data_IF_125053878172
#
_entry.id   IF_125053878172
#
_cell.length_a   1.000
_cell.length_b   1.000
_cell.length_c   1.000
_cell.angle_alpha   90.00
_cell.angle_beta   90.00
_cell.angle_gamma   90.00
#
_symmetry.space_group_name_H-M   'P 1'
#
loop_
_entity.id
_entity.type
_entity.pdbx_description
1 polymer ?
#
# COMPACT_ATOMS: atom_id res chain seq x y z
N UNK A 1 -27.91 -4.19 8.24
CA UNK A 1 -26.99 -4.13 7.53
C UNK A 1 -26.44 -2.93 7.09
N UNK A 2 -26.02 -2.19 7.83
CA UNK A 2 -25.28 -1.05 6.95
C UNK A 2 -24.54 -1.12 6.18
N UNK A 3 -25.30 -0.50 5.17
CA UNK A 3 -25.04 0.00 3.68
C UNK A 3 -23.17 0.12 4.35
N UNK A 4 -21.97 -0.07 4.23
CA UNK A 4 -20.65 0.50 3.93
C UNK A 4 -20.40 1.32 3.15
N UNK A 5 -20.87 2.65 2.87
CA UNK A 5 -20.67 3.60 1.87
C UNK A 5 -19.23 3.09 0.95
N UNK A 6 -19.79 2.41 -0.11
CA UNK A 6 -18.88 2.40 -0.72
C UNK A 6 -17.64 3.22 -1.54
N UNK A 7 -18.55 4.91 -1.42
CA UNK A 7 -17.58 5.88 -1.63
C UNK A 7 -16.53 5.93 -0.98
N UNK A 8 -16.62 5.47 0.22
CA UNK A 8 -15.71 5.72 1.54
C UNK A 8 -14.92 5.18 0.99
N UNK A 9 -14.63 3.65 1.01
CA UNK A 9 -13.71 2.84 0.69
C UNK A 9 -12.92 2.84 -0.66
N UNK A 10 -13.74 3.57 -1.89
CA UNK A 10 -13.11 3.99 -2.95
C UNK A 10 -12.57 5.32 -2.82
N UNK A 11 -12.84 6.02 -2.16
CA UNK A 11 -11.91 7.40 -1.78
C UNK A 11 -10.52 7.10 -1.14
N UNK A 12 -10.46 6.02 -0.18
CA UNK A 12 -9.43 5.48 0.73
C UNK A 12 -8.21 5.02 -0.35
N UNK A 13 -8.85 3.89 -1.07
CA UNK A 13 -8.30 3.21 -1.82
C UNK A 13 -7.54 4.45 -2.81
N UNK A 14 -8.11 5.21 -3.61
CA UNK A 14 -7.74 6.24 -4.16
C UNK A 14 -6.32 7.06 -3.57
N UNK A 15 -6.95 7.37 -2.56
CA UNK A 15 -5.69 8.20 -1.63
C UNK A 15 -4.48 7.46 -1.30
N UNK A 16 -4.58 5.61 -0.65
CA UNK A 16 -3.58 4.85 -0.82
C UNK A 16 -2.71 4.70 -2.52
N UNK A 17 -3.54 4.56 -3.14
CA UNK A 17 -2.98 4.55 -4.75
C UNK A 17 -2.22 5.69 -5.15
N UNK A 18 -2.66 6.48 -5.14
CA UNK A 18 -2.44 8.46 -5.92
C UNK A 18 -1.78 9.11 -4.57
N UNK A 19 -1.51 8.58 -3.53
CA UNK A 19 -1.19 9.43 -2.60
C UNK A 19 0.22 8.78 -2.22
N UNK A 20 -0.41 7.96 -1.22
CA UNK A 20 0.63 6.95 0.14
C UNK A 20 1.87 6.39 -0.88
N UNK A 21 1.57 5.06 -2.03
CA UNK A 21 2.04 5.07 -2.74
C UNK A 21 3.42 5.39 -3.08
N UNK A 22 3.06 6.77 -3.71
CA UNK A 22 4.32 6.73 -5.00
C UNK A 22 4.45 7.84 -3.76
N UNK A 23 4.21 8.62 -2.58
CA UNK A 23 5.15 9.03 -1.62
C UNK A 23 6.25 8.06 -1.04
N UNK A 24 5.53 6.69 -0.73
CA UNK A 24 6.56 5.91 0.15
C UNK A 24 7.60 5.53 -1.02
N UNK A 25 7.12 4.95 -2.06
CA UNK A 25 8.19 4.67 -2.87
C UNK A 25 9.03 5.84 -3.48
N UNK A 26 8.98 6.71 -3.64
CA UNK A 26 9.83 7.49 -3.62
C UNK A 26 10.28 7.99 -2.33
N UNK A 27 10.16 7.47 -1.53
CA UNK A 27 11.12 8.05 0.25
C UNK A 27 12.03 6.79 0.14
N UNK A 28 11.71 5.63 -0.38
CA UNK A 28 12.31 4.67 0.03
C UNK A 28 13.06 4.35 -1.20
N UNK A 29 12.89 4.69 -2.32
CA UNK A 29 13.38 4.12 -3.70
C UNK A 29 13.17 2.71 -4.07
N UNK A 30 11.64 2.37 -3.40
CA UNK A 30 11.44 0.68 -3.70
C UNK A 30 9.62 0.44 -4.36
N UNK A 31 9.78 -0.13 -5.26
CA UNK A 31 8.56 -0.29 -5.79
C UNK A 31 7.23 -1.36 -4.96
N UNK A 32 6.02 -0.45 -4.99
CA UNK A 32 5.26 -1.26 -4.35
C UNK A 32 4.30 -2.02 -5.82
N UNK A 33 4.88 -2.01 -6.46
CA UNK A 33 4.14 -2.36 -8.01
C UNK A 33 3.89 -3.99 -7.39
N UNK A 34 2.71 -4.94 -8.16
CA UNK A 34 2.24 -5.98 -7.67
C UNK A 34 2.47 -6.51 -6.16
N UNK A 35 2.12 -5.80 -5.54
CA UNK A 35 1.83 -5.79 -3.91
C UNK A 35 0.48 -5.68 -3.47
N UNK A 36 -0.06 -6.67 -3.37
CA UNK A 36 -1.44 -6.36 -3.01
C UNK A 36 -1.67 -6.70 -1.38
N UNK A 37 -1.89 -5.50 -1.02
CA UNK A 37 -2.64 -5.12 0.32
C UNK A 37 -3.89 -5.66 0.98
N UNK A 38 -4.83 -5.82 -0.08
CA UNK A 38 -6.20 -6.09 0.46
C UNK A 38 -6.82 -6.85 -1.12
N UNK A 39 -7.85 -7.13 -1.20
CA UNK A 39 -8.85 -8.00 -2.22
C UNK A 39 -9.34 -7.37 -2.66
N UNK A 40 -9.29 -6.86 -4.06
CA UNK A 40 -9.78 -6.05 -4.83
C UNK A 40 -11.65 -6.40 -5.70
N UNK A 41 -11.50 -7.70 -5.45
CA UNK A 41 -12.66 -7.78 -5.86
C UNK A 41 -14.02 -8.39 -4.55
N UNK A 42 -13.13 -8.29 -3.30
CA UNK A 42 -14.53 -8.61 -2.16
C UNK A 42 -14.03 -7.19 -1.08
N UNK A 43 -13.62 -5.74 -1.73
CA UNK A 43 -13.49 -4.67 -1.03
C UNK A 43 -14.77 -4.46 -0.11
N UNK A 44 -15.85 -4.40 -0.71
CA UNK A 44 -17.45 -4.36 0.24
C UNK A 44 -17.50 -5.14 1.14
N UNK A 45 -16.83 -6.10 1.27
CA UNK A 45 -17.15 -6.78 2.57
C UNK A 45 -16.11 -6.90 3.14
N UNK A 46 -14.91 -6.25 3.11
CA UNK A 46 -13.88 -6.01 3.71
C UNK A 46 -13.17 -4.78 3.57
N UNK A 47 -13.72 -3.89 3.95
CA UNK A 47 -13.21 -2.36 3.90
C UNK A 47 -12.05 -1.79 5.04
N UNK A 48 -11.84 -2.66 6.16
CA UNK A 48 -11.05 -2.41 6.97
C UNK A 48 -10.05 -2.86 6.50
N UNK A 49 -9.64 -3.56 5.70
CA UNK A 49 -8.24 -4.02 4.90
C UNK A 49 -7.33 -2.85 4.28
N UNK A 50 -8.29 -1.78 3.64
CA UNK A 50 -7.96 -0.45 3.06
C UNK A 50 -7.31 0.52 3.88
N UNK A 51 -8.01 0.34 5.52
CA UNK A 51 -7.95 0.91 6.49
C UNK A 51 -6.56 0.63 6.90
N UNK A 52 -6.57 -0.81 7.28
CA UNK A 52 -5.36 -1.17 8.11
C UNK A 52 -3.94 -0.77 6.81
N UNK A 53 -3.62 -0.90 5.11
CA UNK A 53 -3.16 -0.92 4.57
C UNK A 53 -2.14 0.50 4.67
N UNK A 54 -3.88 1.51 4.31
CA UNK A 54 -3.26 3.05 4.62
C UNK A 54 -2.41 3.35 6.44
N UNK A 55 -3.13 2.87 7.25
CA UNK A 55 -1.87 2.61 8.54
C UNK A 55 -0.82 2.37 8.61
N UNK A 56 -0.41 0.75 7.50
CA UNK A 56 0.49 0.44 7.97
C UNK A 56 1.71 1.12 7.09
N UNK A 57 1.21 1.88 5.49
CA UNK A 57 2.31 2.39 4.63
C UNK A 57 2.05 3.97 5.45
N UNK A 58 1.31 4.46 6.23
CA UNK A 58 1.81 5.94 6.88
C UNK A 58 2.36 5.42 8.01
N UNK A 59 2.94 4.70 9.03
CA UNK A 59 3.59 4.26 10.18
C UNK A 59 4.50 3.55 9.15
N UNK A 60 5.06 3.16 8.55
CA UNK A 60 6.23 2.97 7.22
C UNK A 60 6.64 3.86 7.03
N UNK A 61 6.16 5.16 6.48
CA UNK A 61 6.88 6.29 6.03
C UNK A 61 7.29 7.00 7.00
N UNK A 62 6.43 6.89 8.05
CA UNK A 62 6.70 7.77 9.60
C UNK A 62 7.57 7.69 10.64
N UNK A 63 7.67 5.96 10.41
CA UNK A 63 8.80 5.57 11.08
C UNK A 63 9.83 4.95 10.17
N UNK A 64 9.98 5.68 8.83
CA UNK A 64 11.34 5.73 7.99
C UNK A 64 11.40 4.10 8.45
N UNK A 65 10.58 2.84 7.93
CA UNK A 65 10.98 1.80 7.98
C UNK A 65 10.69 0.92 6.20
N UNK A 66 11.13 0.61 5.92
CA UNK A 66 10.96 -0.15 4.87
C UNK A 66 9.87 -1.35 5.00
N UNK A 67 8.95 -2.07 4.29
CA UNK A 67 7.95 -2.59 4.46
C UNK A 67 8.93 -4.17 3.63
N UNK A 68 8.19 -4.92 4.15
CA UNK A 68 9.12 -6.43 3.73
C UNK A 68 7.67 -7.16 3.36
N UNK A 69 8.43 -8.24 2.18
CA UNK A 69 7.13 -9.34 1.71
C UNK A 69 6.89 -10.49 2.35
N UNK A 70 6.38 -11.66 2.17
CA UNK A 70 5.84 -12.95 2.56
C UNK A 70 7.31 -13.53 2.97
N UNK A 71 8.00 -13.25 2.39
CA UNK A 71 9.62 -13.92 2.21
C UNK A 71 10.52 -13.60 3.69
N UNK A 72 10.01 -12.29 4.31
CA UNK A 72 10.65 -11.41 4.70
C UNK A 72 11.83 -10.17 4.18
N UNK A 73 12.09 -10.17 2.95
CA UNK A 73 12.85 -9.77 2.14
C UNK A 73 11.91 -8.32 1.90
N UNK A 74 12.64 -7.46 2.11
CA UNK A 74 12.36 -6.00 1.52
C UNK A 74 12.01 -6.18 0.03
N UNK A 75 10.66 -5.88 -0.22
CA UNK A 75 10.28 -5.54 -1.40
C UNK A 75 11.30 -4.75 -2.19
N UNK A 76 10.82 -5.48 -3.66
CA UNK A 76 11.95 -4.55 -4.60
C UNK A 76 12.13 -3.07 -4.50
N UNK A 77 13.90 -3.01 -4.31
CA UNK A 77 14.18 -1.83 -4.46
C UNK A 77 13.52 -1.05 -6.24
N UNK A 78 13.19 -0.13 -6.66
CA UNK A 78 12.65 0.33 -7.45
C UNK A 78 13.43 0.88 -8.82
N UNK A 79 14.59 0.00 -8.04
CA UNK A 79 16.10 0.66 -9.22
C UNK A 79 16.95 -0.60 -9.28
N UNK A 80 17.00 -1.50 -9.98
CA UNK A 80 18.25 -1.98 -10.33
C UNK A 80 18.82 -1.38 -11.06
N UNK A 81 19.63 -0.32 -10.27
CA UNK A 81 21.23 -0.32 -11.33
C UNK A 81 21.92 -1.23 -11.07
N UNK A 82 21.45 -1.82 -12.35
CA UNK A 82 22.40 -2.31 -13.62
C UNK A 82 23.29 -1.55 -14.19
N UNK A 83 24.49 -1.60 -12.81
CA UNK A 83 25.82 -0.83 -14.00
C UNK A 83 26.33 -1.94 -14.72
N UNK A 84 26.41 -1.51 -15.83
CA UNK A 84 27.13 -2.24 -16.95
C UNK A 84 28.66 -1.74 -17.46
#
# INVERSE_FOLDING_TARGET
>A
MEIRDVSVVLKRMAYFTNVLKPKYEKKFDHSLEGVCFWDPLHIEQYPEEVEAAIAELETAIKENKILLDEDGEPLAPASEHVIY
#
